data_IF_428139553832
#
_entry.id   IF_428139553832
#
_cell.length_a   1.000
_cell.length_b   1.000
_cell.length_c   1.000
_cell.angle_alpha   90.00
_cell.angle_beta   90.00
_cell.angle_gamma   90.00
#
_symmetry.space_group_name_H-M   'P 1'
#
loop_
_entity.id
_entity.type
_entity.pdbx_description
1 polymer ?
#
# COMPACT_ATOMS: atom_id res chain seq x y z
N UNK A 1 -26.83 1.29 7.26
CA UNK A 1 -27.55 0.93 5.88
C UNK A 1 -28.39 0.01 6.28
N UNK A 2 -29.48 -0.26 6.18
CA UNK A 2 -29.64 -1.61 6.00
C UNK A 2 -30.88 -1.56 5.02
N UNK A 3 -30.44 -2.35 3.87
CA UNK A 3 -31.96 -2.25 2.89
C UNK A 3 -32.08 -3.64 2.61
N UNK A 4 -31.34 -4.22 3.16
CA UNK A 4 -31.20 -5.94 3.37
C UNK A 4 -30.31 -6.47 4.54
N UNK A 5 -31.02 -7.85 5.09
CA UNK A 5 -30.24 -8.31 6.06
C UNK A 5 -28.66 -8.47 5.44
N UNK A 6 -28.08 -8.59 4.78
CA UNK A 6 -27.11 -9.47 3.98
C UNK A 6 -26.23 -8.62 4.31
N UNK A 7 -26.17 -7.11 4.22
CA UNK A 7 -25.16 -6.23 4.49
C UNK A 7 -25.80 -5.66 5.84
N UNK A 8 -24.97 -5.67 7.04
CA UNK A 8 -24.81 -4.72 8.45
C UNK A 8 -24.13 -3.77 8.86
N UNK A 9 -23.34 -2.86 8.05
CA UNK A 9 -22.94 -1.68 8.90
C UNK A 9 -23.22 -0.56 9.54
N UNK A 10 -22.36 -0.93 10.91
CA UNK A 10 -22.41 -0.24 12.06
C UNK A 10 -21.96 1.07 11.73
N UNK A 11 -22.09 1.99 13.08
CA UNK A 11 -21.73 3.25 12.85
C UNK A 11 -20.31 3.49 13.04
N UNK A 12 -19.68 2.39 13.83
CA UNK A 12 -17.78 2.37 13.90
C UNK A 12 -17.80 1.82 12.33
N UNK A 13 -18.44 1.22 11.70
CA UNK A 13 -17.81 0.69 9.85
C UNK A 13 -17.48 1.84 9.21
N UNK A 14 -18.48 2.93 9.70
CA UNK A 14 -18.50 3.84 8.62
C UNK A 14 -17.13 5.06 9.50
N UNK A 15 -17.27 5.00 10.48
CA UNK A 15 -16.01 5.74 10.95
C UNK A 15 -14.84 5.29 10.58
N UNK A 16 -14.35 3.79 10.83
CA UNK A 16 -13.25 3.54 10.06
C UNK A 16 -12.96 4.11 8.39
N UNK A 17 -13.96 3.36 8.16
CA UNK A 17 -13.87 3.77 6.42
C UNK A 17 -13.42 5.09 6.46
N UNK A 18 -14.22 6.14 7.08
CA UNK A 18 -14.03 7.60 7.13
C UNK A 18 -12.67 7.76 7.10
N UNK A 19 -11.87 7.32 8.81
CA UNK A 19 -10.85 7.50 8.64
C UNK A 19 -9.70 6.83 7.33
N UNK A 20 -10.10 5.88 7.26
CA UNK A 20 -8.81 5.08 5.86
C UNK A 20 -8.99 6.09 4.86
N UNK A 21 -10.38 6.53 4.46
CA UNK A 21 -10.45 7.91 3.07
C UNK A 21 -9.98 9.03 3.17
N UNK A 22 -9.94 9.55 4.76
CA UNK A 22 -9.39 10.55 5.05
C UNK A 22 -7.81 10.45 4.90
N UNK A 23 -7.56 9.29 5.69
CA UNK A 23 -6.40 9.13 5.41
C UNK A 23 -5.31 9.11 4.23
N UNK A 24 -6.27 8.19 3.46
CA UNK A 24 -5.36 7.95 1.52
C UNK A 24 -5.71 9.72 0.97
N UNK A 25 -6.52 10.38 1.33
CA UNK A 25 -6.47 11.35 0.50
C UNK A 25 -5.82 12.52 1.46
N UNK A 26 -5.30 12.24 2.79
CA UNK A 26 -4.81 13.56 3.09
C UNK A 26 -2.92 12.52 2.60
N UNK A 27 -2.19 11.77 2.14
CA UNK A 27 -1.43 11.17 2.03
C UNK A 27 -0.96 11.72 0.66
N UNK A 28 -2.07 11.68 -0.27
CA UNK A 28 -1.82 11.63 -1.64
C UNK A 28 -1.91 13.52 -1.59
N UNK A 29 -2.60 14.10 -0.48
CA UNK A 29 -2.36 15.79 -0.90
C UNK A 29 -1.17 15.99 -0.56
N UNK A 30 -0.70 15.67 0.63
CA UNK A 30 0.97 15.91 1.32
C UNK A 30 1.72 15.28 -0.17
N UNK A 31 1.39 13.83 -0.75
CA UNK A 31 2.49 14.43 -2.28
C UNK A 31 2.33 15.17 -3.04
N UNK A 32 1.20 15.90 -3.12
CA UNK A 32 1.01 17.29 -4.02
C UNK A 32 1.97 18.19 -3.75
N UNK A 33 1.76 18.63 -2.63
CA UNK A 33 2.33 19.22 -1.41
C UNK A 33 4.24 19.08 -1.76
N UNK A 34 4.58 18.43 -1.76
CA UNK A 34 5.75 17.71 -1.99
C UNK A 34 6.52 17.88 -2.91
N UNK A 35 6.25 17.67 -4.11
CA UNK A 35 6.59 17.67 -5.50
C UNK A 35 5.61 18.09 -6.71
N UNK A 36 6.25 19.03 -7.39
CA UNK A 36 5.72 19.07 -8.82
C UNK A 36 5.44 18.39 -9.64
N UNK A 37 6.07 17.43 -9.81
CA UNK A 37 6.51 15.85 -10.96
C UNK A 37 5.37 15.32 -10.73
N UNK A 38 4.62 15.09 -12.30
CA UNK A 38 3.22 14.08 -12.07
C UNK A 38 4.12 12.96 -12.14
N UNK A 39 5.18 12.63 -12.51
CA UNK A 39 5.47 10.84 -12.21
C UNK A 39 5.70 10.75 -10.38
N UNK A 40 6.24 11.06 -10.20
CA UNK A 40 6.19 11.47 -8.33
C UNK A 40 5.01 11.21 -7.90
N UNK A 41 3.88 12.18 -8.33
CA UNK A 41 2.48 12.14 -7.78
C UNK A 41 1.53 10.92 -7.85
N UNK A 42 1.62 10.53 -9.17
CA UNK A 42 1.64 9.10 -9.94
C UNK A 42 2.25 7.58 -9.22
N UNK A 43 3.60 7.72 -8.97
CA UNK A 43 4.01 6.76 -7.87
C UNK A 43 3.46 7.01 -6.63
N UNK A 44 3.19 7.94 -5.90
CA UNK A 44 2.93 8.26 -4.68
C UNK A 44 1.62 7.35 -4.54
N UNK A 45 0.76 8.23 -5.42
CA UNK A 45 -0.92 7.93 -5.51
C UNK A 45 -1.36 6.33 -5.74
N UNK A 46 -0.15 5.55 -6.64
CA UNK A 46 -0.21 4.15 -6.82
C UNK A 46 -0.35 3.27 -5.61
N UNK A 47 0.73 3.84 -4.40
CA UNK A 47 1.34 3.55 -3.01
C UNK A 47 0.46 3.62 -2.47
N UNK A 48 -0.39 4.62 -1.98
CA UNK A 48 -1.84 4.97 -1.22
C UNK A 48 -2.67 4.40 -1.80
N UNK A 49 -3.31 4.35 -2.82
CA UNK A 49 -4.10 3.15 -3.15
C UNK A 49 -3.73 1.69 -2.31
N UNK A 50 -2.52 1.21 -3.01
CA UNK A 50 -2.22 -0.18 -2.90
C UNK A 50 -2.23 -0.52 -1.11
N UNK A 51 -1.66 0.59 -0.23
CA UNK A 51 -1.95 0.32 1.28
C UNK A 51 -3.64 0.52 1.33
N UNK A 52 -4.42 1.56 0.92
CA UNK A 52 -5.51 1.71 1.07
C UNK A 52 -6.28 0.44 0.45
N UNK A 53 -6.03 -0.37 -0.34
CA UNK A 53 -6.62 -1.23 -0.63
C UNK A 53 -6.23 -2.39 0.27
N UNK A 54 -5.20 -2.80 0.90
CA UNK A 54 -4.22 -3.73 1.59
C UNK A 54 -5.12 -3.98 2.59
N UNK A 55 -5.58 -2.73 3.60
CA UNK A 55 -5.95 -2.35 4.55
C UNK A 55 -7.77 -2.99 4.41
N UNK A 56 -8.27 -2.14 3.25
CA UNK A 56 -9.88 -2.83 3.16
C UNK A 56 -10.11 -4.07 2.70
N UNK A 57 -9.29 -4.51 1.75
CA UNK A 57 -9.97 -5.95 1.55
C UNK A 57 -9.14 -7.32 3.06
N UNK A 58 -8.45 -6.48 3.99
CA UNK A 58 -7.66 -7.25 4.53
C UNK A 58 -8.69 -6.93 6.31
N UNK A 59 -9.61 -6.26 6.28
CA UNK A 59 -10.86 -5.63 7.30
C UNK A 59 -12.23 -6.29 6.57
N UNK A 60 -12.12 -6.10 5.04
CA UNK A 60 -13.26 -6.82 4.60
C UNK A 60 -13.50 -7.94 4.46
N UNK A 61 -12.55 -8.84 4.34
CA UNK A 61 -12.54 -10.39 4.05
C UNK A 61 -11.45 -11.28 4.63
N UNK A 62 -10.06 -10.72 4.84
CA UNK A 62 -9.41 -11.00 5.15
C UNK A 62 -8.26 -12.51 4.05
N UNK A 63 -7.11 -11.25 3.66
CA UNK A 63 -6.13 -11.99 2.64
C UNK A 63 -5.82 -13.25 2.90
N UNK A 64 -5.89 -13.58 4.01
CA UNK A 64 -5.11 -14.64 4.60
C UNK A 64 -6.61 -15.53 5.72
N UNK A 65 -7.08 -16.38 4.85
CA UNK A 65 -8.76 -16.71 5.20
C UNK A 65 -9.85 -16.28 6.19
N UNK A 66 -9.82 -15.85 6.79
CA UNK A 66 -11.04 -15.00 7.65
C UNK A 66 -10.32 -13.36 7.95
N UNK A 67 -11.23 -12.27 8.17
CA UNK A 67 -10.69 -11.33 8.71
C UNK A 67 -10.10 -11.17 9.98
N UNK A 68 -10.73 -11.94 10.63
CA UNK A 68 -10.68 -12.29 12.66
C UNK A 68 -9.32 -13.17 12.93
N UNK A 69 -8.43 -13.85 11.44
CA UNK A 69 -7.63 -14.38 11.76
C UNK A 69 -6.51 -13.43 11.98
N UNK A 70 -5.54 -13.86 12.97
CA UNK A 70 -3.94 -13.09 13.36
C UNK A 70 -3.16 -12.73 12.42
N UNK A 71 -2.78 -14.22 11.60
CA UNK A 71 -1.95 -13.87 10.65
C UNK A 71 -2.00 -13.02 9.77
N UNK A 72 -2.96 -12.23 9.58
CA UNK A 72 -3.60 -11.39 8.65
C UNK A 72 -2.57 -10.13 9.19
N UNK A 73 -2.32 -9.45 10.49
CA UNK A 73 -1.05 -8.64 11.17
C UNK A 73 -0.18 -8.53 10.11
N UNK A 74 0.65 -9.37 9.41
CA UNK A 74 1.59 -9.59 9.04
C UNK A 74 1.21 -8.08 7.48
N UNK A 75 0.34 -8.23 7.04
CA UNK A 75 -0.27 -6.97 6.19
C UNK A 75 0.18 -5.79 6.47
N UNK A 76 -0.41 -5.27 8.01
CA UNK A 76 0.26 -4.40 8.84
C UNK A 76 1.77 -4.42 8.85
N UNK A 77 2.69 -4.98 9.07
CA UNK A 77 4.10 -5.03 8.96
C UNK A 77 4.56 -4.60 7.54
N UNK A 78 3.95 -5.01 6.54
CA UNK A 78 4.09 -4.43 5.30
C UNK A 78 3.83 -2.93 4.81
N UNK A 79 2.78 -2.88 5.57
CA UNK A 79 2.61 -0.98 5.87
C UNK A 79 3.76 -0.31 6.09
N UNK A 80 3.91 -0.98 7.52
CA UNK A 80 4.72 -0.26 8.10
C UNK A 80 6.17 -0.52 7.98
N UNK A 81 6.82 -1.13 6.78
CA UNK A 81 7.53 -0.75 6.02
C UNK A 81 7.98 0.25 5.05
N UNK A 82 6.57 0.04 4.43
CA UNK A 82 6.79 1.26 3.61
C UNK A 82 6.57 2.55 4.06
N UNK A 83 5.62 2.59 5.42
CA UNK A 83 5.20 4.00 6.38
C UNK A 83 6.83 4.36 6.51
N UNK A 84 7.73 3.63 7.35
CA UNK A 84 8.42 3.85 8.28
C UNK A 84 9.90 3.87 6.45
N UNK A 85 10.36 3.29 5.65
CA UNK A 85 11.11 3.47 4.63
C UNK A 85 10.63 4.79 4.00
N UNK A 86 9.55 5.04 3.67
CA UNK A 86 9.05 6.66 3.15
C UNK A 86 9.50 7.46 4.17
N UNK A 87 9.99 7.33 5.46
CA UNK A 87 9.72 8.71 6.51
C UNK A 87 11.78 9.07 6.25
N UNK A 88 12.26 7.32 6.25
CA UNK A 88 13.69 7.40 6.29
C UNK A 88 13.91 7.75 5.02
N UNK A 89 13.27 7.81 4.08
CA UNK A 89 13.41 7.93 2.49
C UNK A 89 13.05 9.71 2.11
N UNK A 90 12.53 10.25 3.96
CA UNK A 90 12.74 11.62 3.51
C UNK A 90 11.53 12.10 2.30
N UNK A 91 10.76 11.54 2.13
CA UNK A 91 10.45 11.15 0.80
C UNK A 91 10.95 12.15 -0.55
N UNK A 92 11.92 11.30 -0.27
CA UNK A 92 13.11 11.65 -1.91
C UNK A 92 12.39 10.54 -2.34
N UNK A 93 12.35 10.46 -4.13
CA UNK A 93 11.76 10.10 -5.11
C UNK A 93 12.99 8.63 -4.99
N UNK A 94 14.22 8.77 -5.20
CA UNK A 94 15.29 7.65 -5.19
C UNK A 94 15.25 6.43 -3.44
N UNK A 95 14.92 7.49 -2.85
CA UNK A 95 14.51 6.49 -1.06
C UNK A 95 13.41 5.79 -1.24
N UNK A 96 12.43 6.45 -1.79
CA UNK A 96 10.57 5.67 -1.94
C UNK A 96 10.72 4.64 -3.17
N UNK A 97 11.84 4.43 -3.88
CA UNK A 97 11.71 3.72 -4.86
C UNK A 97 12.46 2.55 -4.18
N UNK A 98 12.93 2.42 -3.38
CA UNK A 98 13.70 1.27 -1.82
C UNK A 98 12.70 0.87 -0.98
N UNK A 99 11.97 1.71 -0.43
CA UNK A 99 10.70 1.61 0.21
C UNK A 99 9.87 0.72 -0.43
N UNK A 100 9.53 1.53 -1.74
CA UNK A 100 8.35 0.54 -2.07
C UNK A 100 8.50 -0.85 -2.89
N UNK A 101 10.01 -1.00 -3.12
CA UNK A 101 10.77 -2.35 -3.56
C UNK A 101 10.64 -3.33 -2.19
N UNK A 102 11.03 -2.80 -0.86
CA UNK A 102 10.69 -3.49 0.62
C UNK A 102 9.63 -3.59 0.63
N UNK A 103 8.94 -2.99 0.40
CA UNK A 103 7.32 -3.37 0.85
C UNK A 103 6.71 -4.49 0.01
N UNK A 104 7.14 -4.93 -0.99
CA UNK A 104 6.44 -5.59 -2.11
C UNK A 104 7.09 -6.63 -1.91
N UNK A 105 8.77 -6.75 -1.45
CA UNK A 105 9.44 -7.86 -0.87
C UNK A 105 8.65 -8.57 0.19
N UNK A 106 8.39 -7.62 0.97
CA UNK A 106 7.36 -8.00 2.24
C UNK A 106 6.15 -8.75 2.02
N UNK A 107 5.53 -8.45 1.13
CA UNK A 107 4.31 -8.76 0.66
C UNK A 107 4.12 -10.25 0.68
N UNK A 108 5.09 -10.55 -0.82
CA UNK A 108 6.18 -11.42 -1.21
C UNK A 108 5.99 -12.78 0.12
N UNK A 109 7.20 -12.18 1.12
CA UNK A 109 8.15 -12.57 2.38
C UNK A 109 6.43 -13.49 2.92
N UNK A 110 5.42 -12.43 3.01
CA UNK A 110 4.36 -12.78 3.77
C UNK A 110 3.48 -13.82 3.03
N UNK A 111 3.40 -14.16 1.36
CA UNK A 111 2.71 -14.77 1.05
C UNK A 111 3.46 -15.87 1.07
N UNK A 112 5.06 -16.44 1.30
CA UNK A 112 5.81 -17.67 1.45
C UNK A 112 5.49 -17.55 2.29
N UNK A 113 5.13 -17.18 4.14
CA UNK A 113 5.08 -17.39 4.90
C UNK A 113 3.72 -18.30 4.98
N UNK A 114 2.59 -17.86 4.11
CA UNK A 114 1.37 -17.96 4.52
C UNK A 114 1.07 -19.39 3.56
N UNK A 115 1.83 -19.70 2.68
CA UNK A 115 2.15 -21.24 2.13
C UNK A 115 2.31 -22.12 3.22
N UNK A 116 3.68 -21.78 4.00
CA UNK A 116 4.44 -22.68 4.63
C UNK A 116 3.15 -23.72 6.02
N UNK A 117 2.40 -21.96 6.15
CA UNK A 117 1.55 -22.19 7.45
C UNK A 117 0.39 -22.93 6.73
N UNK A 118 0.04 -23.36 5.75
CA UNK A 118 -1.06 -24.33 5.23
C UNK A 118 -2.32 -23.38 4.52
N UNK A 119 -2.03 -22.11 4.34
CA UNK A 119 -3.42 -21.49 3.76
C UNK A 119 -3.30 -21.80 2.07
N UNK A 120 -4.59 -21.22 1.86
CA UNK A 120 -5.25 -21.83 0.76
C UNK A 120 -4.75 -21.11 -0.33
N UNK A 121 -4.00 -21.65 -1.76
CA UNK A 121 -3.69 -21.48 -2.77
C UNK A 121 -4.23 -19.94 -3.62
N UNK A 122 -5.56 -20.06 -3.53
CA UNK A 122 -6.56 -18.55 -3.99
C UNK A 122 -6.04 -18.00 -3.22
N UNK A 123 -6.35 -17.67 -1.55
CA UNK A 123 -5.84 -16.77 -0.75
C UNK A 123 -4.55 -15.90 -0.85
N UNK A 124 -3.64 -16.77 -0.93
CA UNK A 124 -2.21 -16.33 -1.33
C UNK A 124 -1.89 -15.80 -2.31
N UNK A 125 -2.61 -16.37 -3.05
CA UNK A 125 -2.48 -15.67 -4.56
C UNK A 125 -2.85 -14.06 -5.16
N UNK A 126 -4.09 -14.36 -4.50
CA UNK A 126 -4.79 -12.86 -4.45
C UNK A 126 -3.87 -11.75 -3.45
N UNK A 127 -2.99 -12.35 -2.32
CA UNK A 127 -2.16 -11.86 -1.51
C UNK A 127 -0.58 -11.42 -2.45
N UNK A 128 -0.31 -12.05 -3.22
CA UNK A 128 0.85 -12.28 -4.08
C UNK A 128 0.41 -11.04 -5.32
N UNK A 129 -0.56 -11.00 -5.71
CA UNK A 129 -0.82 -9.87 -6.96
C UNK A 129 -0.76 -8.37 -6.33
N UNK A 130 -1.31 -8.11 -5.18
CA UNK A 130 -0.77 -7.21 -4.42
C UNK A 130 0.60 -6.44 -4.04
N UNK A 131 2.05 -7.32 -4.52
CA UNK A 131 3.29 -7.07 -4.67
C UNK A 131 3.17 -6.06 -5.66
N UNK A 132 2.65 -6.73 -6.91
CA UNK A 132 2.66 -5.93 -8.07
C UNK A 132 2.74 -4.11 -8.52
N UNK A 133 1.40 -3.76 -7.86
CA UNK A 133 1.14 -2.58 -7.51
C UNK A 133 2.02 -2.11 -7.01
N UNK A 134 2.77 -2.39 -5.93
CA UNK A 134 3.84 -1.48 -4.79
C UNK A 134 5.70 -1.71 -5.97
N UNK A 135 5.77 -2.50 -6.41
CA UNK A 135 6.60 -2.20 -7.61
C UNK A 135 6.60 -1.53 -8.82
N UNK A 136 5.25 -1.81 -9.32
CA UNK A 136 4.74 -0.56 -10.05
C UNK A 136 5.26 0.93 -9.70
N UNK A 137 4.39 1.24 -8.34
CA UNK A 137 4.99 2.77 -7.22
C UNK A 137 6.77 2.94 -7.52
N UNK A 138 7.36 1.46 -7.09
CA UNK A 138 8.80 1.83 -7.02
C UNK A 138 9.60 2.13 -8.66
N UNK A 139 9.10 1.37 -9.32
CA UNK A 139 9.42 2.27 -10.79
C UNK A 139 9.15 3.30 -11.23
N UNK A 140 7.65 3.81 -10.81
CA UNK A 140 7.40 5.31 -11.17
C UNK A 140 8.48 6.49 -10.28
N UNK A 141 8.87 5.99 -9.58
CA UNK A 141 9.50 6.83 -7.97
C UNK A 141 11.18 6.18 -8.82
N UNK A 142 11.93 5.64 -9.19
CA UNK A 142 12.61 5.75 -10.04
C UNK A 142 12.95 6.72 -11.12
N UNK A 143 11.76 6.14 -11.92
CA UNK A 143 11.93 7.48 -13.32
C UNK A 143 12.02 8.88 -12.66
N UNK A 144 10.77 9.03 -11.74
CA UNK A 144 11.08 10.55 -11.13
C UNK A 144 12.38 10.70 -10.49
N UNK A 145 13.16 10.02 -10.31
CA UNK A 145 14.87 10.37 -9.65
C UNK A 145 15.43 10.71 -10.95
N UNK A 146 15.09 9.92 -11.67
CA UNK A 146 16.20 10.01 -13.13
C UNK A 146 15.31 11.53 -13.84
N UNK A 147 14.09 11.71 -13.72
CA UNK A 147 14.16 12.77 -14.50
C UNK A 147 14.62 14.34 -13.70
N UNK A 148 14.61 14.42 -12.21
CA UNK A 148 15.02 15.63 -11.39
C UNK A 148 16.85 15.67 -11.43
N UNK A 149 17.09 14.10 -11.67
CA UNK A 149 19.07 14.23 -11.85
C UNK A 149 19.18 14.73 -13.66
N UNK A 150 18.34 14.49 -14.26
CA UNK A 150 18.67 15.27 -15.77
C UNK A 150 18.15 16.53 -15.47
N UNK A 151 16.98 17.04 -14.73
CA UNK A 151 17.23 18.77 -15.07
C UNK A 151 17.82 19.55 -14.09
N UNK A 152 18.61 18.68 -13.43
CA UNK A 152 19.66 19.46 -12.35
C UNK A 152 20.78 19.76 -13.57
N UNK A 153 21.66 18.55 -14.32
CA UNK A 153 22.62 18.54 -14.84
C UNK A 153 22.04 19.34 -15.84
N UNK A 154 21.38 19.98 -16.55
CA UNK A 154 21.45 21.00 -17.89
C UNK A 154 21.24 22.71 -17.61
N UNK A 155 20.89 23.00 -15.91
CA UNK A 155 20.94 24.06 -15.13
C UNK A 155 22.70 24.67 -14.87
#
# INVERSE_FOLDING_TARGET
MQFTGEVNWTGSDFLVMGAMLATACGLYELAVWLSGDTVYRAAFGVAVFTGFLTVWVNLAVGMLGSENNIENLMFAGVLLIAAVGALVANFRPRGMAWAMDAAALAQLLVCVIALVIGFRERGVFLAACFAAPWFASAQLFRKAARDQEAATTVQ
#
